data_IF_594811293842
#
_entry.id   IF_594811293842
#
_cell.length_a   1.000
_cell.length_b   1.000
_cell.length_c   1.000
_cell.angle_alpha   90.00
_cell.angle_beta   90.00
_cell.angle_gamma   90.00
#
_symmetry.space_group_name_H-M   'P 1'
#
loop_
_entity.id
_entity.type
_entity.pdbx_description
1 polymer ?
#
# COMPACT_ATOMS: atom_id res chain seq x y z
N UNK A 1 46.40 14.80 5.56
CA UNK A 1 45.15 15.09 5.78
C UNK A 1 43.87 13.87 5.58
N UNK A 2 43.90 13.77 6.50
CA UNK A 2 42.50 12.36 6.59
C UNK A 2 40.93 12.77 6.29
N UNK A 3 40.30 12.32 5.61
CA UNK A 3 38.84 12.97 5.03
C UNK A 3 38.12 11.18 5.27
N UNK A 4 37.09 11.94 6.06
CA UNK A 4 36.31 10.77 6.51
C UNK A 4 35.06 10.92 5.85
N UNK A 5 35.08 9.64 5.10
CA UNK A 5 33.72 9.42 4.10
C UNK A 5 32.95 7.98 4.81
N UNK A 6 31.68 8.62 4.51
CA UNK A 6 30.81 7.14 4.88
C UNK A 6 30.95 5.95 4.28
N UNK A 7 31.47 5.03 5.04
CA UNK A 7 31.78 3.63 4.33
C UNK A 7 30.96 2.63 3.66
N UNK A 8 29.64 3.27 4.56
CA UNK A 8 28.31 2.34 4.78
C UNK A 8 27.08 2.49 5.61
N UNK A 9 26.28 2.19 5.49
CA UNK A 9 25.05 2.43 6.52
C UNK A 9 24.54 0.19 6.84
N UNK A 10 24.94 -0.23 7.50
CA UNK A 10 24.47 -1.22 8.07
C UNK A 10 23.76 -1.84 9.19
N UNK A 11 22.96 -2.58 9.11
CA UNK A 11 22.24 -3.52 10.16
C UNK A 11 20.32 -2.52 10.01
N UNK A 12 20.05 -2.39 11.16
CA UNK A 12 18.52 -1.99 11.06
C UNK A 12 18.69 -0.50 10.92
N UNK A 13 17.54 0.24 10.16
CA UNK A 13 17.38 1.36 10.52
C UNK A 13 16.82 2.22 11.08
N UNK A 14 16.96 3.30 11.45
CA UNK A 14 16.76 4.04 12.57
C UNK A 14 15.12 4.09 12.35
N UNK A 15 14.51 3.90 13.38
CA UNK A 15 13.00 4.10 13.83
C UNK A 15 12.40 3.11 12.31
N UNK A 16 12.03 2.02 12.86
CA UNK A 16 11.51 1.16 11.23
C UNK A 16 10.34 1.27 11.48
N UNK A 17 9.32 1.61 10.14
CA UNK A 17 8.20 1.53 10.63
C UNK A 17 7.61 0.42 10.04
N UNK A 18 7.57 0.51 8.94
CA UNK A 18 7.00 -0.73 8.14
C UNK A 18 7.47 -1.56 6.67
N UNK A 19 6.76 -3.00 6.60
CA UNK A 19 7.86 -3.28 5.36
C UNK A 19 6.68 -4.07 4.32
N UNK A 20 7.56 -4.14 3.45
CA UNK A 20 6.88 -4.48 2.12
C UNK A 20 8.34 -5.13 1.55
N UNK A 21 7.61 -6.32 1.03
CA UNK A 21 8.55 -7.68 -0.10
C UNK A 21 7.69 -7.27 -1.68
N UNK A 22 8.76 -6.67 -2.59
CA UNK A 22 9.32 -6.93 -4.02
C UNK A 22 9.01 -8.16 -4.61
N UNK A 23 8.18 -9.05 -4.75
CA UNK A 23 8.40 -10.36 -5.39
C UNK A 23 9.16 -10.36 -6.82
N UNK A 24 8.95 -9.23 -7.49
CA UNK A 24 9.72 -8.94 -9.26
C UNK A 24 11.54 -8.94 -8.85
N UNK A 25 12.32 -8.41 -7.66
CA UNK A 25 13.31 -8.10 -7.30
C UNK A 25 13.38 -8.91 -6.01
N UNK A 26 12.96 -9.67 -5.64
CA UNK A 26 13.18 -10.46 -4.50
C UNK A 26 13.82 -9.41 -3.62
N UNK A 27 13.52 -8.18 -3.27
CA UNK A 27 13.87 -7.38 -2.53
C UNK A 27 12.87 -7.00 -1.08
N UNK A 28 13.43 -7.63 0.32
CA UNK A 28 12.38 -6.55 1.65
C UNK A 28 13.21 -5.28 1.39
N UNK A 29 11.94 -4.58 1.99
CA UNK A 29 11.88 -2.74 1.91
C UNK A 29 11.28 -2.94 3.27
N UNK A 30 11.93 -2.23 3.94
CA UNK A 30 11.92 -1.62 5.26
C UNK A 30 11.91 -0.23 4.94
N UNK A 31 10.96 0.48 5.61
CA UNK A 31 10.34 2.19 5.91
C UNK A 31 11.31 2.74 7.03
N UNK A 32 12.09 3.61 7.17
CA UNK A 32 12.78 4.33 8.35
C UNK A 32 12.44 5.39 8.49
N UNK A 33 12.72 6.43 9.50
CA UNK A 33 12.38 7.33 10.16
C UNK A 33 13.23 8.85 8.79
N UNK A 34 11.95 9.48 8.65
CA UNK A 34 13.18 10.46 7.39
C UNK A 34 12.94 10.48 6.11
N UNK A 35 11.64 9.81 5.85
CA UNK A 35 11.44 9.62 4.23
C UNK A 35 12.15 8.51 3.72
N UNK A 36 12.73 7.55 3.78
CA UNK A 36 14.29 6.77 3.61
C UNK A 36 13.56 5.26 3.72
N UNK A 37 13.96 4.37 2.79
CA UNK A 37 13.59 2.75 2.38
C UNK A 37 14.95 2.37 2.77
N UNK A 38 14.77 1.10 3.35
CA UNK A 38 16.02 0.45 3.32
C UNK A 38 15.81 -0.80 2.60
N UNK A 39 16.64 -1.43 1.38
CA UNK A 39 16.12 -2.27 0.66
C UNK A 39 17.26 -3.78 0.97
N UNK A 40 16.64 -4.50 1.42
CA UNK A 40 17.50 -6.04 1.85
C UNK A 40 17.08 -6.96 0.54
N UNK A 41 18.46 -7.69 0.33
CA UNK A 41 18.10 -8.84 -1.20
C UNK A 41 19.04 -9.75 -0.83
N UNK A 42 18.99 -10.67 -1.99
CA UNK A 42 20.16 -11.79 -1.92
C UNK A 42 21.82 -11.23 -2.00
N UNK A 43 22.36 -12.10 -1.34
CA UNK A 43 24.09 -11.89 -1.36
C UNK A 43 24.76 -10.62 -0.85
N UNK A 44 23.70 -10.19 0.44
CA UNK A 44 24.11 -8.95 1.34
C UNK A 44 24.12 -7.85 0.90
N UNK A 45 22.93 -7.64 -0.04
CA UNK A 45 22.26 -6.56 -0.85
C UNK A 45 21.65 -5.76 0.03
N UNK A 46 22.33 -4.39 0.36
CA UNK A 46 21.93 -3.97 1.68
C UNK A 46 22.34 -2.08 0.99
N UNK A 47 20.90 -1.68 0.82
CA UNK A 47 20.65 -0.18 -0.03
C UNK A 47 20.36 0.47 1.20
N UNK A 48 20.81 1.88 0.78
CA UNK A 48 19.99 3.02 1.47
C UNK A 48 18.86 3.81 0.28
N UNK A 49 18.04 4.49 0.34
CA UNK A 49 17.35 5.20 -0.57
C UNK A 49 16.22 6.05 0.00
N UNK A 50 17.28 7.50 -0.11
CA UNK A 50 16.51 8.99 0.25
C UNK A 50 15.20 8.88 -0.48
N UNK A 51 14.32 8.94 0.06
CA UNK A 51 13.36 9.13 -1.01
C UNK A 51 12.09 10.77 -0.38
N UNK A 52 13.23 11.81 0.45
CA UNK A 52 12.99 12.72 0.23
C UNK A 52 12.52 14.09 -0.82
N UNK A 53 11.47 14.58 -0.85
CA UNK A 53 11.31 15.27 -2.12
C UNK A 53 11.71 16.92 -2.03
N UNK A 54 12.44 17.39 -3.03
CA UNK A 54 13.06 18.90 -2.83
C UNK A 54 12.28 19.92 -1.58
N UNK A 55 10.99 19.51 -1.76
CA UNK A 55 9.90 20.51 -1.05
C UNK A 55 9.50 19.74 0.38
N UNK A 56 9.86 18.47 0.38
CA UNK A 56 9.19 17.67 1.66
C UNK A 56 9.66 18.54 3.02
N UNK A 57 8.07 18.37 3.72
CA UNK A 57 8.76 18.85 5.44
C UNK A 57 9.79 17.58 5.90
N UNK A 58 11.21 18.40 6.59
CA UNK A 58 11.80 18.15 7.54
C UNK A 58 11.11 17.31 8.72
N UNK A 59 11.40 16.14 8.58
CA UNK A 59 10.80 14.64 9.47
C UNK A 59 9.57 14.47 8.98
N UNK A 60 8.61 14.37 7.98
CA UNK A 60 7.99 13.50 7.54
C UNK A 60 8.04 11.98 7.99
N UNK A 61 7.21 11.13 8.28
CA UNK A 61 7.54 9.94 8.54
C UNK A 61 6.86 9.12 7.71
N UNK A 62 6.93 7.88 6.87
CA UNK A 62 6.16 6.64 6.29
C UNK A 62 4.80 6.31 6.59
N UNK A 63 3.99 6.64 6.28
CA UNK A 63 2.68 6.13 6.67
C UNK A 63 2.15 5.02 6.05
N UNK A 64 2.09 4.83 4.72
CA UNK A 64 1.89 3.58 3.65
C UNK A 64 3.06 3.07 2.66
N UNK A 65 3.54 2.39 2.84
CA UNK A 65 4.42 1.72 1.95
C UNK A 65 3.72 0.21 1.06
N UNK A 66 3.61 0.47 0.04
CA UNK A 66 2.45 -0.58 -0.66
C UNK A 66 3.74 -1.17 -2.08
N UNK A 67 3.99 -2.31 -2.38
CA UNK A 67 4.24 -2.84 -3.52
C UNK A 67 3.47 -2.64 -4.40
N UNK A 68 3.57 -2.57 -5.97
CA UNK A 68 3.05 -2.92 -7.02
C UNK A 68 3.28 -3.80 -7.76
N UNK A 69 1.97 -4.33 -8.54
CA UNK A 69 2.28 -5.38 -9.35
C UNK A 69 3.75 -5.39 -10.06
N UNK A 70 3.97 -4.53 -11.26
CA UNK A 70 4.95 -3.85 -12.00
C UNK A 70 6.08 -3.98 -10.99
N UNK A 71 7.02 -4.52 -9.80
CA UNK A 71 7.88 -3.90 -9.15
C UNK A 71 7.99 -3.14 -8.70
N UNK A 72 7.74 -1.99 -8.42
CA UNK A 72 7.68 -0.68 -7.54
C UNK A 72 7.25 -0.72 -6.41
N UNK A 73 7.12 0.22 -5.99
CA UNK A 73 7.33 0.91 -4.12
C UNK A 73 6.47 2.05 -4.25
N UNK A 74 4.75 1.95 -3.88
CA UNK A 74 4.61 3.23 -3.54
C UNK A 74 4.42 3.42 -2.04
N UNK A 75 4.99 4.92 -1.68
CA UNK A 75 5.64 5.58 -0.61
C UNK A 75 4.54 6.65 -0.09
N UNK A 76 3.85 6.77 0.84
CA UNK A 76 2.87 7.59 1.31
C UNK A 76 3.39 8.36 2.71
N UNK A 77 3.93 9.71 2.70
CA UNK A 77 4.43 10.05 4.13
C UNK A 77 3.09 11.05 5.07
N UNK A 78 3.07 10.85 6.13
CA UNK A 78 2.74 11.48 7.23
C UNK A 78 2.31 13.13 6.84
N UNK A 79 2.58 13.63 6.01
CA UNK A 79 2.17 14.99 5.39
C UNK A 79 1.53 14.56 3.82
N UNK A 80 1.05 13.93 3.82
CA UNK A 80 0.38 13.45 2.42
C UNK A 80 1.29 13.79 1.14
N UNK A 81 2.26 13.17 1.53
CA UNK A 81 3.24 13.21 -0.50
C UNK A 81 3.42 12.16 -0.42
N UNK A 82 2.83 11.76 -1.69
CA UNK A 82 2.95 10.37 -2.49
C UNK A 82 3.96 10.61 -3.17
N UNK A 83 4.65 9.00 -3.46
CA UNK A 83 5.49 9.11 -4.73
C UNK A 83 5.67 7.79 -4.65
N UNK A 84 6.15 7.22 -6.15
CA UNK A 84 6.29 5.85 -6.78
C UNK A 84 7.91 5.38 -6.31
N UNK A 85 8.43 4.54 -6.28
CA UNK A 85 9.96 4.05 -6.32
C UNK A 85 9.92 2.73 -7.16
N UNK A 86 10.62 3.37 -8.33
CA UNK A 86 10.78 2.34 -9.70
C UNK A 86 12.20 1.92 -9.21
N UNK A 87 12.90 0.65 -8.86
CA UNK A 87 13.99 -0.29 -8.85
C UNK A 87 13.73 -1.04 -10.78
N UNK A 88 15.03 -0.97 -11.20
CA UNK A 88 15.62 -1.56 -12.19
C UNK A 88 16.97 -2.24 -11.95
N UNK A 89 16.99 -3.48 -12.12
CA UNK A 89 18.15 -4.17 -12.22
C UNK A 89 18.93 -4.25 -13.49
N UNK A 90 20.06 -3.62 -13.75
CA UNK A 90 20.97 -3.65 -14.82
C UNK A 90 21.22 -4.67 -14.52
N UNK A 91 22.06 -5.67 -15.67
CA UNK A 91 22.81 -6.31 -15.79
C UNK A 91 24.36 -5.80 -16.78
N UNK A 92 25.20 -5.80 -15.63
CA UNK A 92 26.76 -5.11 -16.62
C UNK A 92 27.13 -6.31 -17.29
N UNK A 93 26.79 -6.66 -18.11
CA UNK A 93 27.47 -7.36 -19.22
C UNK A 93 28.93 -7.11 -19.58
N UNK A 94 29.86 -8.03 -19.59
CA UNK A 94 31.02 -7.30 -19.10
C UNK A 94 32.06 -6.94 -20.69
N UNK A 95 32.20 -5.99 -20.92
CA UNK A 95 33.37 -5.46 -21.73
C UNK A 95 34.37 -6.39 -21.27
N UNK A 96 34.95 -7.66 -22.55
CA UNK A 96 36.36 -7.90 -22.60
C UNK A 96 36.66 -7.78 -21.46
N UNK A 97 36.78 -8.40 -20.37
CA UNK A 97 38.24 -8.78 -19.04
C UNK A 97 37.94 -9.51 -18.88
N UNK A 98 39.34 -10.75 -18.83
CA UNK A 98 39.99 -12.11 -18.94
C UNK A 98 40.02 -12.36 -17.58
N UNK A 99 39.18 -11.89 -16.47
CA UNK A 99 39.02 -12.13 -14.63
C UNK A 99 37.75 -12.94 -14.73
N UNK A 100 37.39 -13.40 -14.17
CA UNK A 100 35.85 -14.39 -14.03
C UNK A 100 35.76 -13.36 -11.85
N UNK A 101 35.43 -12.59 -12.17
CA UNK A 101 34.91 -11.72 -11.16
C UNK A 101 34.20 -11.21 -10.62
N UNK A 102 32.78 -12.02 -10.33
CA UNK A 102 31.46 -11.16 -10.15
C UNK A 102 30.63 -10.26 -11.07
N UNK A 103 29.26 -11.09 -11.73
CA UNK A 103 28.41 -10.22 -12.31
C UNK A 103 27.89 -9.04 -11.20
N UNK A 104 28.15 -8.26 -11.44
CA UNK A 104 27.73 -7.14 -10.61
C UNK A 104 26.34 -6.69 -11.26
N UNK A 105 25.16 -7.17 -10.65
CA UNK A 105 23.64 -6.15 -10.60
C UNK A 105 23.87 -4.97 -10.22
N UNK A 106 23.43 -3.95 -10.86
CA UNK A 106 23.88 -2.76 -10.33
C UNK A 106 22.40 -2.39 -10.39
N UNK A 107 21.56 -2.41 -9.07
CA UNK A 107 20.00 -1.60 -9.64
C UNK A 107 20.34 -0.18 -9.36
N UNK A 108 19.43 0.50 -10.51
CA UNK A 108 19.35 1.82 -10.55
C UNK A 108 17.70 2.50 -9.92
N UNK A 109 17.93 3.43 -9.10
CA UNK A 109 16.66 3.73 -8.52
C UNK A 109 16.13 4.82 -8.80
N UNK A 110 14.74 5.25 -9.26
CA UNK A 110 14.42 6.46 -10.02
C UNK A 110 12.84 6.24 -9.16
N UNK A 111 13.03 7.94 -8.70
CA UNK A 111 11.80 8.12 -7.71
C UNK A 111 10.54 9.13 -8.47
N UNK A 112 9.58 8.60 -8.87
CA UNK A 112 8.72 10.01 -9.19
C UNK A 112 7.57 10.69 -7.92
N UNK A 113 7.84 11.49 -7.46
CA UNK A 113 6.98 12.43 -6.70
C UNK A 113 5.64 12.86 -7.49
N UNK A 114 4.29 12.95 -6.39
CA UNK A 114 3.47 13.87 -7.43
C UNK A 114 3.68 15.30 -7.76
N UNK A 115 3.44 15.56 -8.46
CA UNK A 115 3.43 16.80 -9.09
C UNK A 115 2.89 18.19 -7.95
N UNK A 116 3.56 18.62 -7.91
CA UNK A 116 3.30 19.74 -6.52
C UNK A 116 2.63 20.98 -6.87
N UNK A 117 2.04 21.25 -8.01
CA UNK A 117 0.75 21.65 -8.86
C UNK A 117 -0.54 21.14 -8.50
N UNK A 118 -0.88 19.53 -8.09
CA UNK A 118 -1.98 19.18 -7.63
C UNK A 118 -1.70 19.82 -6.07
N UNK A 119 -2.87 20.95 -6.26
CA UNK A 119 -3.36 21.28 -4.61
C UNK A 119 -3.76 20.52 -4.41
N UNK A 120 -3.35 18.85 -3.74
CA UNK A 120 -4.53 18.13 -2.91
C UNK A 120 -4.85 18.30 -1.43
N UNK A 121 -6.32 17.89 -1.52
CA UNK A 121 -7.04 18.56 -0.54
C UNK A 121 -6.70 18.65 0.62
N UNK A 122 -6.99 19.27 1.74
CA UNK A 122 -6.65 19.25 3.31
C UNK A 122 -7.12 17.71 3.68
N UNK A 123 -6.97 16.81 2.95
CA UNK A 123 -7.86 15.58 3.39
C UNK A 123 -6.46 14.70 3.93
N UNK A 124 -6.17 14.23 4.74
CA UNK A 124 -5.55 12.64 4.79
C UNK A 124 -5.87 11.77 4.33
N UNK A 125 -4.54 11.00 4.14
CA UNK A 125 -4.76 9.62 3.17
C UNK A 125 -4.75 8.56 4.28
N UNK A 126 -6.10 7.83 4.55
CA UNK A 126 -6.54 7.38 5.23
C UNK A 126 -6.45 5.00 5.10
N UNK A 127 -6.41 5.10 4.00
CA UNK A 127 -5.62 3.88 3.13
C UNK A 127 -5.11 3.99 1.79
N UNK A 128 -4.19 2.66 1.26
CA UNK A 128 -3.70 3.09 0.46
C UNK A 128 -3.98 1.65 -0.11
N UNK A 129 -3.66 0.99 -1.06
CA UNK A 129 -3.92 -0.24 -2.02
C UNK A 129 -3.75 -0.07 -3.31
N UNK A 130 -3.08 -1.26 -3.97
CA UNK A 130 -2.21 -1.50 -5.21
C UNK A 130 -3.01 -2.79 -6.14
N UNK A 131 -3.35 -2.59 -6.93
CA UNK A 131 -4.12 -4.25 -7.46
C UNK A 131 -2.83 -5.02 -8.07
N UNK A 132 -2.67 -6.22 -7.21
CA UNK A 132 -1.60 -7.07 -6.53
C UNK A 132 -1.43 -8.25 -7.41
N UNK A 133 -2.80 -7.99 -8.70
CA UNK A 133 -3.06 -9.55 -9.73
C UNK A 133 -1.91 -9.17 -11.29
N UNK A 134 -1.43 -10.43 -11.04
CA UNK A 134 -0.52 -10.33 -12.82
C UNK A 134 -1.10 -9.28 -13.79
N UNK A 135 -2.38 -9.21 -13.50
CA UNK A 135 -2.72 -8.35 -15.19
C UNK A 135 -2.26 -6.93 -14.89
N UNK A 136 -1.27 -5.85 -15.42
CA UNK A 136 -0.69 -4.96 -15.25
C UNK A 136 -2.12 -4.18 -15.40
N UNK A 137 -1.94 -3.49 -13.50
CA UNK A 137 -3.26 -2.02 -13.80
C UNK A 137 -2.05 -1.12 -13.12
N UNK A 138 -1.49 -0.06 -13.63
CA UNK A 138 -0.53 0.74 -13.23
C UNK A 138 -1.14 1.58 -12.49
N UNK A 139 -2.12 1.39 -11.24
CA UNK A 139 -2.68 2.37 -10.55
C UNK A 139 -2.82 2.44 -9.21
N UNK A 140 -2.67 3.16 -8.53
CA UNK A 140 -2.73 3.32 -6.68
C UNK A 140 -3.97 4.12 -6.33
N UNK A 141 -4.79 3.18 -5.64
CA UNK A 141 -5.82 4.30 -4.48
C UNK A 141 -5.71 4.50 -3.39
N UNK A 142 -6.11 5.65 -3.09
CA UNK A 142 -5.62 6.62 -2.02
C UNK A 142 -7.00 7.09 -1.85
N UNK A 143 -7.50 6.35 -0.57
CA UNK A 143 -8.03 6.79 0.24
C UNK A 143 -8.04 8.28 1.34
N UNK A 144 -9.65 8.73 1.60
CA UNK A 144 -8.94 9.78 1.98
C UNK A 144 -10.24 10.09 2.96
N UNK A 145 -10.16 10.96 4.27
CA UNK A 145 -10.91 11.08 5.08
C UNK A 145 -12.18 11.54 5.18
N UNK A 146 -12.61 11.85 4.20
CA UNK A 146 -13.66 12.36 3.40
C UNK A 146 -14.61 11.34 2.80
N UNK A 147 -13.82 10.48 3.03
CA UNK A 147 -14.84 9.07 2.36
C UNK A 147 -14.40 8.76 0.43
N UNK A 148 -14.06 9.56 -0.28
CA UNK A 148 -13.46 9.69 -1.53
C UNK A 148 -12.41 8.69 -1.74
N UNK A 149 -11.98 8.11 -2.88
CA UNK A 149 -11.21 6.92 -2.96
C UNK A 149 -10.53 7.64 -4.51
N UNK A 150 -9.71 8.21 -4.31
CA UNK A 150 -8.78 9.01 -5.69
C UNK A 150 -8.16 7.92 -5.97
N UNK A 151 -7.86 8.04 -7.69
CA UNK A 151 -6.90 6.76 -8.33
C UNK A 151 -5.77 7.49 -9.08
N UNK A 152 -4.62 7.38 -8.41
CA UNK A 152 -3.56 7.85 -9.02
C UNK A 152 -2.50 6.55 -10.46
N UNK A 153 -2.18 7.11 -11.10
CA UNK A 153 -1.41 6.30 -12.45
C UNK A 153 0.35 6.68 -11.52
N UNK A 154 0.22 4.98 -11.78
CA UNK A 154 2.16 4.62 -11.20
C UNK A 154 2.99 5.21 -11.51
N UNK A 155 3.06 5.28 -12.94
CA UNK A 155 3.94 5.94 -14.20
C UNK A 155 4.15 7.51 -13.94
N UNK A 156 3.17 8.17 -13.48
CA UNK A 156 3.24 9.53 -13.51
C UNK A 156 3.26 10.09 -11.99
N UNK A 157 2.73 9.20 -11.30
CA UNK A 157 2.37 9.65 -9.71
C UNK A 157 0.79 11.08 -9.76
N UNK A 158 0.28 10.90 -11.07
CA UNK A 158 -0.61 12.23 -11.30
C UNK A 158 -2.22 11.37 -10.97
N UNK A 159 -3.00 12.33 -10.84
CA UNK A 159 -4.33 11.73 -10.30
C UNK A 159 -4.54 11.63 -11.91
N UNK A 160 -5.84 10.55 -11.62
CA UNK A 160 -6.73 10.20 -13.31
C UNK A 160 -8.14 10.81 -12.74
N UNK A 161 -9.01 11.02 -13.98
CA UNK A 161 -9.85 11.71 -13.73
C UNK A 161 -10.91 10.38 -13.23
N UNK A 162 -10.48 9.12 -12.28
CA UNK A 162 -12.02 8.33 -11.96
C UNK A 162 -11.26 8.59 -10.22
N UNK A 163 -12.44 8.60 -9.96
CA UNK A 163 -12.79 8.47 -8.42
C UNK A 163 -13.75 7.66 -7.61
N UNK A 164 -13.51 6.89 -6.65
CA UNK A 164 -15.00 6.32 -5.93
C UNK A 164 -15.54 7.19 -5.05
N UNK A 165 -16.56 7.32 -5.06
CA UNK A 165 -17.44 8.69 -3.99
C UNK A 165 -18.44 7.44 -3.58
N UNK A 166 -18.39 8.15 -1.61
CA UNK A 166 -19.07 6.99 -0.72
C UNK A 166 -20.43 7.43 -1.18
N UNK A 167 -21.30 8.24 -1.69
CA UNK A 167 -21.90 8.19 -2.55
C UNK A 167 -22.94 6.62 -3.42
N UNK A 168 -21.45 6.40 -3.89
CA UNK A 168 -21.76 5.48 -5.13
C UNK A 168 -21.98 4.17 -3.99
N UNK A 169 -21.51 4.19 -3.42
CA UNK A 169 -22.10 2.55 -2.16
C UNK A 169 -23.39 3.10 -1.06
N UNK A 170 -23.78 4.32 -1.67
CA UNK A 170 -25.27 4.19 -0.85
C UNK A 170 -24.76 5.28 0.89
N UNK A 171 -23.71 5.61 0.97
CA UNK A 171 -23.29 6.24 1.90
C UNK A 171 -23.06 7.68 2.12
N UNK A 172 -23.71 8.50 3.33
CA UNK A 172 -24.35 9.55 2.99
C UNK A 172 -23.58 9.93 4.72
N UNK A 173 -23.09 11.29 4.79
CA UNK A 173 -22.77 11.70 5.82
C UNK A 173 -21.11 12.61 6.04
N UNK A 174 -20.93 13.68 6.42
CA UNK A 174 -19.78 14.11 6.41
C UNK A 174 -18.49 13.30 7.66
N UNK A 175 -18.95 12.21 8.51
CA UNK A 175 -18.27 11.16 9.14
C UNK A 175 -17.97 10.17 8.39
N UNK A 176 -18.12 9.78 7.40
CA UNK A 176 -17.79 8.81 6.56
C UNK A 176 -16.35 8.67 5.96
N UNK A 177 -15.39 7.39 6.62
CA UNK A 177 -14.00 7.42 5.90
C UNK A 177 -13.60 5.83 5.73
N UNK A 178 -13.02 5.85 4.56
CA UNK A 178 -12.40 4.16 4.38
C UNK A 178 -11.83 3.77 5.52
N UNK A 179 -11.75 2.82 6.10
CA UNK A 179 -10.85 2.30 7.31
C UNK A 179 -9.60 1.14 6.52
N UNK A 180 -10.22 0.17 5.40
CA UNK A 180 -9.17 -0.20 5.10
C UNK A 180 -9.95 -0.70 3.35
N UNK A 181 -8.84 -0.93 2.55
CA UNK A 181 -9.11 -1.57 0.90
C UNK A 181 -8.11 -2.65 1.10
N UNK A 182 -8.48 -3.51 0.51
CA UNK A 182 -7.79 -4.59 -0.12
C UNK A 182 -8.13 -5.20 -1.82
N UNK A 183 -7.23 -5.75 -2.71
CA UNK A 183 -7.25 -6.17 -4.05
C UNK A 183 -7.54 -7.26 -3.95
N UNK A 184 -8.56 -7.49 -4.75
CA UNK A 184 -8.82 -9.15 -5.26
C UNK A 184 -7.50 -9.72 -5.66
N UNK A 185 -6.98 -10.95 -5.30
CA UNK A 185 -5.81 -11.67 -6.14
C UNK A 185 -6.16 -12.45 -7.07
N UNK A 186 -7.33 -12.31 -7.04
CA UNK A 186 -7.86 -13.78 -8.39
C UNK A 186 -8.37 -12.60 -9.37
N UNK A 187 -8.68 -11.45 -9.17
CA UNK A 187 -9.34 -10.85 -10.02
C UNK A 187 -9.19 -8.98 -10.06
N UNK A 188 -8.59 -8.55 -10.88
CA UNK A 188 -8.00 -7.68 -11.05
C UNK A 188 -9.13 -6.58 -11.06
N UNK A 189 -9.92 -6.54 -11.55
CA UNK A 189 -11.85 -5.32 -11.15
C UNK A 189 -11.82 -5.11 -9.99
N UNK A 190 -11.39 -6.04 -9.13
CA UNK A 190 -12.44 -6.39 -7.95
C UNK A 190 -11.88 -5.70 -6.63
N UNK A 191 -12.26 -4.89 -5.90
CA UNK A 191 -11.71 -4.14 -5.09
C UNK A 191 -12.77 -4.32 -3.48
N UNK A 192 -11.99 -4.53 -2.05
CA UNK A 192 -13.02 -4.48 -1.21
C UNK A 192 -12.56 -3.44 -0.68
N UNK A 193 -13.63 -2.38 0.46
CA UNK A 193 -13.42 -1.20 0.56
C UNK A 193 -14.24 -1.27 1.60
N UNK A 194 -14.02 -1.18 3.30
CA UNK A 194 -14.12 -1.04 4.26
C UNK A 194 -14.59 0.80 4.61
N UNK A 195 -15.55 1.20 5.31
CA UNK A 195 -15.91 2.50 5.64
C UNK A 195 -16.07 1.91 7.17
N UNK A 196 -16.27 3.21 7.70
CA UNK A 196 -16.61 3.33 9.51
C UNK A 196 -16.98 4.31 9.39
N UNK A 197 -18.11 4.81 9.93
CA UNK A 197 -19.11 5.99 10.18
C UNK A 197 -19.64 5.87 11.57
N UNK A 198 -20.56 7.21 11.83
CA UNK A 198 -20.64 7.16 13.57
C UNK A 198 -21.21 6.16 13.99
N UNK A 199 -21.79 4.94 13.34
CA UNK A 199 -23.07 3.85 14.10
C UNK A 199 -23.07 2.42 13.26
N UNK A 200 -22.23 2.30 11.86
CA UNK A 200 -22.08 0.83 11.71
C UNK A 200 -20.73 1.00 10.49
N UNK A 201 -20.03 0.13 10.85
CA UNK A 201 -19.30 -0.15 9.61
C UNK A 201 -19.36 -1.16 8.63
N UNK A 202 -18.93 -0.68 7.27
CA UNK A 202 -19.95 -1.59 6.31
C UNK A 202 -18.21 -2.14 5.46
N UNK A 203 -18.01 -3.13 4.62
CA UNK A 203 -17.79 -3.91 3.45
C UNK A 203 -18.43 -4.01 2.24
N UNK A 204 -17.96 -3.22 1.28
CA UNK A 204 -18.25 -3.30 0.41
C UNK A 204 -17.33 -4.27 -0.88
N UNK A 205 -17.68 -5.26 -1.72
CA UNK A 205 -17.07 -5.49 -2.68
C UNK A 205 -17.20 -4.74 -3.86
N UNK A 206 -16.46 -3.73 -4.37
CA UNK A 206 -16.85 -2.89 -5.54
C UNK A 206 -16.14 -3.61 -6.98
N UNK A 207 -17.03 -3.71 -8.13
CA UNK A 207 -16.39 -4.12 -9.61
C UNK A 207 -15.73 -2.50 -10.43
N UNK A 208 -14.54 -2.35 -10.50
CA UNK A 208 -13.72 -1.37 -11.42
C UNK A 208 -13.88 -1.29 -12.67
N UNK A 209 -14.73 -2.32 -13.25
CA UNK A 209 -14.68 -2.01 -14.98
C UNK A 209 -15.95 -1.82 -14.70
N UNK A 210 -17.43 -2.11 -14.02
CA UNK A 210 -18.17 -1.98 -13.93
C UNK A 210 -18.68 -0.60 -13.34
N UNK A 211 -17.80 -0.05 -12.30
CA UNK A 211 -18.25 1.09 -11.69
C UNK A 211 -19.27 0.90 -10.52
N UNK A 212 -19.70 -0.41 -9.79
CA UNK A 212 -20.61 -0.44 -8.95
C UNK A 212 -20.02 -1.74 -8.23
N UNK A 213 -20.84 -1.74 -7.04
CA UNK A 213 -21.07 -2.61 -5.72
C UNK A 213 -21.65 -4.01 -6.39
N UNK A 214 -20.71 -5.18 -6.11
CA UNK A 214 -20.98 -6.42 -6.58
C UNK A 214 -22.23 -7.02 -5.30
N UNK A 215 -21.24 -6.80 -3.77
CA UNK A 215 -21.82 -7.27 -2.93
C UNK A 215 -21.61 -6.12 -1.26
N UNK A 216 -22.04 -6.79 -0.77
CA UNK A 216 -22.54 -5.73 1.01
C UNK A 216 -22.21 -6.51 2.09
N UNK A 217 -20.87 -6.50 2.58
CA UNK A 217 -20.94 -7.73 3.94
C UNK A 217 -21.37 -7.04 4.96
N UNK A 218 -22.47 -7.46 5.78
CA UNK A 218 -23.05 -7.01 6.92
C UNK A 218 -21.91 -7.31 8.01
N UNK A 219 -21.77 -6.32 8.90
CA UNK A 219 -20.58 -6.77 9.91
C UNK A 219 -21.76 -6.00 11.09
N UNK A 220 -21.58 -6.97 11.96
CA UNK A 220 -22.20 -6.93 13.55
C UNK A 220 -21.67 -5.68 14.35
N UNK A 221 -22.66 -4.54 14.43
CA UNK A 221 -22.32 -2.89 15.35
C UNK A 221 -21.51 -3.26 16.54
N UNK A 222 -21.39 -4.66 16.99
CA UNK A 222 -21.34 -4.90 18.27
C UNK A 222 -18.94 -5.45 18.15
N UNK A 223 -18.72 -5.52 16.62
CA UNK A 223 -17.45 -5.50 16.56
C UNK A 223 -16.43 -4.31 16.31
N UNK A 224 -17.37 -3.14 15.99
CA UNK A 224 -16.85 -1.82 15.74
C UNK A 224 -16.54 -1.37 14.31
N UNK A 225 -15.17 -0.91 14.38
CA UNK A 225 -14.78 -0.73 13.17
C UNK A 225 -14.08 -1.53 12.63
N UNK A 226 -13.79 -1.48 10.84
CA UNK A 226 -12.88 -2.59 10.47
C UNK A 226 -11.61 -1.97 10.50
N UNK A 227 -10.63 -2.51 10.81
CA UNK A 227 -9.34 -2.07 11.18
C UNK A 227 -8.45 -3.03 9.99
N UNK A 228 -8.26 -4.08 9.26
CA UNK A 228 -7.58 -4.64 8.06
C UNK A 228 -8.68 -5.79 7.55
N UNK A 229 -8.19 -5.90 6.18
CA UNK A 229 -8.88 -6.78 5.09
C UNK A 229 -8.14 -7.88 4.64
N UNK A 230 -8.33 -8.97 4.33
CA UNK A 230 -7.31 -10.07 3.90
C UNK A 230 -8.21 -10.64 2.73
N UNK A 231 -7.47 -11.34 2.08
CA UNK A 231 -8.32 -12.04 0.60
C UNK A 231 -7.86 -13.21 0.74
N UNK A 232 -8.38 -14.54 0.86
CA UNK A 232 -8.37 -15.67 0.49
C UNK A 232 -7.62 -15.54 -0.89
N UNK A 233 -7.05 -17.02 -1.22
CA UNK A 233 -5.87 -17.03 -2.40
C UNK A 233 -7.16 -16.90 -3.62
N UNK A 234 -7.95 -17.71 -3.38
CA UNK A 234 -9.14 -18.24 -4.66
C UNK A 234 -10.28 -16.73 -4.72
N UNK A 235 -10.18 -15.53 -4.23
CA UNK A 235 -10.85 -14.59 -4.67
C UNK A 235 -12.45 -14.57 -4.25
N UNK A 236 -12.73 -15.68 -3.48
CA UNK A 236 -14.28 -16.41 -3.15
C UNK A 236 -14.44 -15.64 -1.57
N UNK A 237 -13.54 -15.41 -1.11
CA UNK A 237 -13.64 -15.00 0.02
C UNK A 237 -12.64 -14.26 0.85
N UNK A 238 -13.11 -13.08 1.98
CA UNK A 238 -11.45 -12.60 2.67
C UNK A 238 -11.94 -12.74 4.45
N UNK A 239 -11.24 -12.17 4.92
CA UNK A 239 -11.32 -12.17 6.64
C UNK A 239 -11.14 -10.34 6.82
N UNK A 240 -12.20 -10.25 7.94
CA UNK A 240 -11.83 -8.70 7.88
C UNK A 240 -11.28 -8.70 9.74
N UNK A 241 -10.60 -7.91 9.95
CA UNK A 241 -10.19 -8.14 11.06
C UNK A 241 -10.68 -6.09 12.03
N UNK A 242 -11.62 -6.36 13.70
CA UNK A 242 -11.91 -5.17 14.09
C UNK A 242 -11.83 -4.73 15.07
N UNK A 243 -11.68 -3.49 15.68
CA UNK A 243 -11.41 -3.10 16.83
C UNK A 243 -11.33 -3.81 18.04
N UNK A 244 -12.62 -4.56 18.12
CA UNK A 244 -12.35 -5.77 19.29
C UNK A 244 -11.45 -6.34 19.11
N UNK A 245 -10.94 -7.12 18.62
CA UNK A 245 -9.48 -7.88 18.19
C UNK A 245 -10.57 -9.04 17.74
N UNK A 246 -11.67 -9.36 17.35
CA UNK A 246 -12.28 -9.83 16.57
C UNK A 246 -12.38 -9.85 15.43
N UNK A 247 -12.39 -11.29 14.21
CA UNK A 247 -12.50 -11.37 13.03
C UNK A 247 -13.41 -12.29 12.04
N UNK A 248 -13.40 -11.67 11.15
CA UNK A 248 -15.02 -12.30 10.48
C UNK A 248 -14.66 -13.00 8.73
N UNK A 249 -14.55 -14.11 8.73
CA UNK A 249 -14.34 -14.51 7.27
C UNK A 249 -15.82 -14.46 6.64
N UNK A 250 -16.29 -13.66 5.31
CA UNK A 250 -17.14 -13.49 4.57
C UNK A 250 -16.88 -14.31 3.16
N UNK A 251 -18.24 -14.93 2.42
CA UNK A 251 -18.14 -14.91 1.30
C UNK A 251 -18.20 -14.06 0.32
N UNK A 252 -17.80 -13.77 -0.96
CA UNK A 252 -18.33 -12.45 -1.54
C UNK A 252 -19.50 -13.10 -2.82
N UNK A 253 -20.22 -13.73 -2.83
CA UNK A 253 -20.94 -14.65 -3.43
C UNK A 253 -22.25 -14.11 -2.39
N UNK A 254 -22.59 -14.71 -1.60
CA UNK A 254 -23.67 -15.00 -0.69
C UNK A 254 -23.37 -14.05 1.07
N UNK A 255 -24.31 -14.10 1.40
CA UNK A 255 -24.67 -12.95 2.81
C UNK A 255 -24.12 -14.41 4.00
N UNK A 256 -23.30 -14.73 3.87
CA UNK A 256 -22.03 -16.03 4.93
C UNK A 256 -21.44 -15.18 5.45
N UNK A 257 -21.22 -15.30 6.41
CA UNK A 257 -20.29 -14.75 7.52
C UNK A 257 -19.68 -15.50 8.99
N UNK A 258 -18.89 -15.77 9.10
CA UNK A 258 -18.69 -16.62 10.52
C UNK A 258 -17.42 -15.70 11.32
N UNK A 259 -17.79 -15.57 12.62
CA UNK A 259 -17.48 -14.18 13.30
C UNK A 259 -16.35 -15.33 14.41
N UNK A 260 -15.33 -15.09 14.73
CA UNK A 260 -14.42 -15.65 15.39
C UNK A 260 -14.03 -14.04 16.80
N UNK A 261 -13.85 -14.78 17.79
CA UNK A 261 -13.32 -13.82 19.02
C UNK A 261 -12.37 -14.54 19.93
N UNK A 262 -11.21 -13.56 20.60
CA UNK A 262 -10.25 -14.16 20.85
C UNK A 262 -11.23 -14.50 22.17
N UNK A 263 -10.93 -15.56 22.70
CA UNK A 263 -11.31 -16.36 23.87
C UNK A 263 -10.20 -16.01 25.25
N UNK A 264 -11.14 -14.83 25.55
CA UNK A 264 -10.32 -14.59 27.07
C UNK A 264 -9.67 -16.03 27.79
N UNK A 265 -8.69 -16.53 28.16
CA UNK A 265 -8.49 -17.27 29.38
C UNK A 265 -8.98 -16.64 30.60
N UNK A 266 -9.92 -16.78 31.24
CA UNK A 266 -10.20 -16.51 32.39
C UNK A 266 -9.22 -17.35 33.67
N UNK A 267 -7.96 -16.27 34.10
CA UNK A 267 -7.22 -16.94 35.31
C UNK A 267 -7.91 -16.98 36.44
#
# INVERSE_FOLDING_TARGET
MFTVSLAGHHGLPAQPSLVCYVAAHELLVVAAGYQQIKLYGEDGLELFVSCVANEATAGASTSFLQPTANGRIVLVSSDSGVQVVSLERCNLAHRRSSHPCRQGTRLNIHTIFMPTSTSWTMCRITAVETIKSHKSAPFVFLALDDGSIQVVQEDTCAFTTYAIQAAQLGLSGDDVAVSAMASNPSDANQLLLAYEGAHEASIFLWDLAKKKVLHKATVPPAHGSVQSLAWHASGKRFAAGFHDGAFGVFRTDKQQSAFFLRRRRLR
#
